data_IF_240714097669
#
_entry.id   IF_240714097669
#
_cell.length_a   1.000
_cell.length_b   1.000
_cell.length_c   1.000
_cell.angle_alpha   90.00
_cell.angle_beta   90.00
_cell.angle_gamma   90.00
#
_symmetry.space_group_name_H-M   'P 1'
#
loop_
_entity.id
_entity.type
_entity.pdbx_description
1 polymer ?
#
# COMPACT_ATOMS: atom_id res chain seq x y z
N UNK A 1 8.20 6.51 1.23
CA UNK A 1 7.02 4.88 0.89
C UNK A 1 5.84 4.85 1.02
N UNK A 2 5.25 4.15 0.16
CA UNK A 2 3.97 3.94 -0.71
C UNK A 2 2.86 3.09 0.40
N UNK A 3 3.76 2.73 1.58
CA UNK A 3 2.97 1.70 1.92
C UNK A 3 1.58 1.77 2.78
N UNK A 4 1.31 3.42 2.86
CA UNK A 4 0.13 3.83 3.70
C UNK A 4 -0.98 5.15 2.88
N UNK A 5 -0.81 4.59 1.34
CA UNK A 5 -1.45 5.43 0.32
C UNK A 5 -3.29 5.69 0.76
N UNK A 6 -3.53 4.52 0.94
CA UNK A 6 -4.99 4.62 1.56
C UNK A 6 -5.48 5.10 2.86
N UNK A 7 -4.48 5.05 3.84
CA UNK A 7 -5.14 5.64 4.95
C UNK A 7 -4.42 7.19 5.11
N UNK A 8 -3.27 7.43 3.66
CA UNK A 8 -2.69 8.84 4.05
C UNK A 8 -3.88 9.75 2.99
N UNK A 9 -4.55 9.28 1.59
CA UNK A 9 -6.22 9.94 1.63
C UNK A 9 -7.31 10.01 2.45
N UNK A 10 -7.42 9.12 3.19
CA UNK A 10 -8.14 9.05 4.30
C UNK A 10 -8.11 9.63 5.51
N UNK A 11 -6.94 9.87 5.57
CA UNK A 11 -6.93 10.55 7.27
C UNK A 11 -5.55 11.29 7.60
N UNK A 12 -4.40 11.63 6.34
CA UNK A 12 -3.38 12.38 6.15
C UNK A 12 -3.77 13.89 5.92
N UNK A 13 -4.15 13.44 4.28
CA UNK A 13 -4.12 14.53 3.71
C UNK A 13 -5.44 15.29 3.85
N UNK A 14 -5.44 16.37 4.96
CA UNK A 14 -6.54 17.17 5.29
C UNK A 14 -6.28 18.46 4.60
N UNK A 15 -7.63 19.56 3.95
CA UNK A 15 -7.66 20.72 3.60
C UNK A 15 -6.66 21.62 4.35
N UNK A 16 -6.50 21.52 5.54
CA UNK A 16 -5.36 22.42 5.77
C UNK A 16 -3.91 21.40 6.05
N UNK A 17 -3.95 20.54 6.16
CA UNK A 17 -2.44 20.00 5.54
C UNK A 17 -2.23 19.91 3.99
N UNK A 18 -3.38 19.69 3.33
CA UNK A 18 -2.87 20.58 1.46
C UNK A 18 -2.70 20.99 1.51
N UNK A 19 -3.30 22.21 1.90
CA UNK A 19 -2.94 23.68 1.95
C UNK A 19 -1.45 24.08 2.51
N UNK A 20 -0.95 23.30 4.07
CA UNK A 20 0.48 24.01 4.48
C UNK A 20 1.63 23.21 3.39
N UNK A 21 0.88 21.97 2.92
CA UNK A 21 2.08 21.43 2.16
C UNK A 21 2.17 22.29 0.51
N UNK A 22 1.51 23.07 0.40
CA UNK A 22 1.08 23.22 -1.15
C UNK A 22 1.09 24.70 -1.55
N UNK A 23 1.40 25.58 -0.29
CA UNK A 23 0.78 26.48 -0.07
C UNK A 23 0.70 27.88 -1.25
N UNK A 24 1.54 27.48 -2.02
CA UNK A 24 1.76 28.45 -3.21
C UNK A 24 1.86 28.34 -4.47
N UNK A 25 1.11 26.66 -4.75
CA UNK A 25 0.53 26.19 -5.74
C UNK A 25 -0.41 25.47 -6.47
N UNK A 26 -1.62 25.70 -4.92
CA UNK A 26 -3.10 25.18 -5.22
C UNK A 26 -3.67 26.38 -4.49
N UNK A 27 -4.79 26.94 -5.68
CA UNK A 27 -5.99 27.06 -4.98
C UNK A 27 -6.97 26.68 -4.33
N UNK A 28 -6.94 26.58 -2.91
CA UNK A 28 -7.97 26.11 -1.69
C UNK A 28 -9.37 26.12 -2.36
N UNK A 29 -9.88 27.25 -2.74
CA UNK A 29 -11.25 27.10 -3.18
C UNK A 29 -11.25 26.26 -4.60
N UNK A 30 -10.57 25.03 -4.74
CA UNK A 30 -10.35 24.30 -6.08
C UNK A 30 -10.82 22.98 -4.91
N UNK A 31 -10.24 22.83 -3.64
CA UNK A 31 -10.32 21.34 -3.09
C UNK A 31 -12.20 21.30 -2.35
N UNK A 32 -13.02 20.46 -2.29
CA UNK A 32 -14.04 20.34 -1.49
C UNK A 32 -13.59 20.31 -0.21
N UNK A 33 -15.13 20.78 -0.07
CA UNK A 33 -15.75 21.68 1.43
C UNK A 33 -15.07 20.64 2.71
N UNK A 34 -15.22 19.60 2.08
CA UNK A 34 -15.30 18.40 3.58
C UNK A 34 -13.00 18.60 4.02
N UNK A 35 -13.25 18.38 5.23
CA UNK A 35 -12.18 18.31 5.56
C UNK A 35 -11.03 17.29 5.83
N UNK A 36 -11.40 16.01 4.70
CA UNK A 36 -10.81 15.17 4.19
C UNK A 36 -11.47 14.50 2.80
N UNK A 37 -10.84 16.26 1.64
CA UNK A 37 -11.47 15.73 0.41
C UNK A 37 -11.66 14.18 -0.08
N UNK A 38 -10.49 13.46 0.22
CA UNK A 38 -10.66 12.15 -0.61
C UNK A 38 -11.01 11.01 -0.13
N UNK A 39 -11.14 11.42 1.13
CA UNK A 39 -11.48 10.09 1.96
C UNK A 39 -13.14 9.39 1.60
N UNK A 40 -14.31 10.28 0.71
CA UNK A 40 -15.26 9.84 0.49
C UNK A 40 -14.84 9.35 -0.95
N UNK A 41 -13.91 9.35 -1.65
CA UNK A 41 -13.74 9.10 -2.93
C UNK A 41 -12.65 7.93 -3.54
N UNK A 42 -12.17 7.58 -2.13
CA UNK A 42 -11.02 6.80 -2.17
C UNK A 42 -11.64 5.30 -1.66
N UNK A 43 -11.05 3.81 -2.58
CA UNK A 43 -12.65 2.97 -2.03
C UNK A 43 -10.95 1.64 -2.05
N UNK A 44 -11.17 0.84 -1.17
CA UNK A 44 -10.66 -0.26 -1.23
C UNK A 44 -11.21 -1.64 -1.82
N UNK A 45 -10.38 -1.61 -2.46
CA UNK A 45 -11.23 -2.68 -3.65
C UNK A 45 -10.77 -3.92 -3.21
N UNK A 46 -11.71 -5.22 -3.64
CA UNK A 46 -11.44 -6.44 -3.23
C UNK A 46 -9.93 -7.10 -4.37
N UNK A 47 -9.00 -7.78 -4.05
CA UNK A 47 -8.12 -8.21 -5.39
C UNK A 47 -7.37 -6.97 -5.84
N UNK A 48 -6.62 -7.02 -6.99
CA UNK A 48 -5.80 -6.55 -7.70
C UNK A 48 -6.49 -5.63 -8.14
N UNK A 49 -6.04 -4.07 -8.24
CA UNK A 49 -6.11 -2.69 -8.76
C UNK A 49 -6.72 -2.67 -10.40
N UNK A 50 -5.73 -3.35 -11.21
CA UNK A 50 -5.63 -2.95 -12.31
C UNK A 50 -7.53 -3.54 -13.05
N UNK A 51 -7.48 -4.49 -12.39
CA UNK A 51 -8.52 -5.80 -12.95
C UNK A 51 -9.80 -4.72 -12.32
N UNK A 52 -9.99 -4.03 -11.27
CA UNK A 52 -10.96 -3.41 -10.57
C UNK A 52 -11.30 -2.04 -10.81
N UNK A 53 -10.08 -1.57 -11.33
CA UNK A 53 -10.14 -0.47 -12.33
C UNK A 53 -10.26 -0.62 -13.71
N UNK A 54 -10.24 -1.60 -14.73
CA UNK A 54 -10.90 -1.79 -15.61
C UNK A 54 -12.18 -2.40 -15.55
N UNK A 55 -12.74 -3.21 -14.26
CA UNK A 55 -14.29 -3.29 -14.34
C UNK A 55 -15.05 -2.51 -14.29
N UNK A 56 -14.50 -1.05 -13.30
CA UNK A 56 -15.06 0.41 -13.23
C UNK A 56 -15.34 1.13 -14.52
N UNK A 57 -13.99 1.17 -15.19
CA UNK A 57 -13.92 1.92 -16.35
C UNK A 57 -14.92 0.99 -17.41
N UNK A 58 -14.88 -0.49 -17.86
CA UNK A 58 -15.51 -0.69 -18.93
C UNK A 58 -17.73 -0.31 -18.20
N UNK A 59 -17.55 -0.02 -17.28
CA UNK A 59 -19.29 -0.25 -16.79
C UNK A 59 -19.77 1.13 -16.64
N UNK A 60 -18.94 2.73 -16.45
CA UNK A 60 -18.91 3.93 -16.15
C UNK A 60 -18.44 4.73 -17.12
N UNK A 61 -17.49 4.17 -18.03
CA UNK A 61 -17.18 4.71 -19.22
C UNK A 61 -16.39 5.42 -18.38
N UNK A 62 -15.29 5.63 -17.91
CA UNK A 62 -14.72 6.69 -17.30
C UNK A 62 -12.92 5.74 -17.89
N UNK A 63 -12.12 6.96 -17.50
CA UNK A 63 -10.97 7.35 -17.69
C UNK A 63 -9.81 6.49 -16.82
N UNK A 64 -9.20 5.79 -16.96
CA UNK A 64 -7.83 5.19 -15.57
C UNK A 64 -6.69 6.38 -15.80
N UNK A 65 -6.13 6.66 -14.75
CA UNK A 65 -5.39 7.47 -15.10
C UNK A 65 -3.88 6.51 -14.15
N UNK A 66 -2.89 6.42 -15.10
CA UNK A 66 -2.22 5.36 -14.35
C UNK A 66 -0.38 5.54 -15.24
N UNK A 67 0.61 4.90 -14.50
CA UNK A 67 2.04 4.70 -15.83
C UNK A 67 1.85 3.39 -16.15
N UNK A 68 1.05 2.74 -15.71
CA UNK A 68 1.09 0.74 -16.22
C UNK A 68 0.32 0.97 -17.14
N UNK A 69 1.07 0.34 -18.39
CA UNK A 69 0.97 0.32 -19.76
C UNK A 69 -0.23 -0.99 -20.47
N UNK A 70 0.25 -1.88 -19.25
CA UNK A 70 -0.59 -2.98 -19.43
C UNK A 70 -1.91 -3.12 -18.77
N UNK A 71 -2.21 -2.32 -18.83
CA UNK A 71 -3.96 -1.73 -18.51
C UNK A 71 -4.65 -2.04 -19.96
N UNK A 72 -4.05 -1.47 -20.93
CA UNK A 72 -4.59 -1.05 -22.31
C UNK A 72 -5.06 -2.68 -22.80
N UNK A 73 -4.38 -3.58 -22.26
CA UNK A 73 -4.64 -4.95 -22.64
C UNK A 73 -5.79 -5.05 -21.69
N UNK A 74 -6.27 -5.09 -21.20
CA UNK A 74 -8.01 -5.07 -20.45
C UNK A 74 -9.19 -4.64 -21.24
N UNK A 75 -10.37 -5.29 -20.93
CA UNK A 75 -11.42 -4.81 -22.34
C UNK A 75 -11.74 -3.75 -20.93
N UNK A 76 -11.64 -2.47 -21.56
CA UNK A 76 -11.92 -1.42 -21.01
C UNK A 76 -13.61 -0.72 -21.90
N UNK A 77 -14.02 -1.60 -22.54
CA UNK A 77 -15.55 -1.66 -23.33
C UNK A 77 -15.22 -0.34 -24.45
N UNK A 78 -16.29 0.31 -24.96
CA UNK A 78 -16.46 1.05 -26.40
C UNK A 78 -15.70 2.12 -26.07
N UNK A 79 -16.03 2.72 -24.71
CA UNK A 79 -15.25 4.75 -24.22
C UNK A 79 -14.75 4.17 -23.37
N UNK A 80 -14.38 3.04 -22.60
CA UNK A 80 -13.34 3.39 -21.53
C UNK A 80 -11.97 3.71 -22.00
N UNK A 81 -11.01 4.49 -21.10
CA UNK A 81 -9.91 4.77 -21.88
C UNK A 81 -8.98 4.91 -20.53
N UNK A 82 -7.30 4.76 -20.83
CA UNK A 82 -6.25 4.81 -20.29
C UNK A 82 -5.74 6.05 -20.52
N UNK A 83 -5.26 6.92 -19.19
CA UNK A 83 -4.32 8.68 -19.34
C UNK A 83 -3.39 8.02 -18.82
N UNK A 84 -2.20 8.50 -19.60
CA UNK A 84 -0.83 8.48 -18.68
C UNK A 84 -0.47 9.39 -18.07
N UNK A 85 0.06 9.17 -16.54
CA UNK A 85 0.41 10.07 -16.22
C UNK A 85 1.62 11.19 -16.41
N UNK A 86 2.64 10.52 -17.50
CA UNK A 86 3.72 11.17 -18.01
C UNK A 86 3.02 12.14 -19.15
N UNK A 87 2.02 12.22 -19.61
CA UNK A 87 0.99 12.95 -20.41
C UNK A 87 -0.10 14.07 -19.65
N UNK A 88 0.30 14.17 -18.45
CA UNK A 88 -0.12 15.21 -17.96
C UNK A 88 0.21 16.79 -18.03
N UNK A 89 -0.69 17.65 -18.46
CA UNK A 89 -0.07 19.00 -18.71
C UNK A 89 -1.20 20.04 -18.27
N UNK A 90 -0.50 20.94 -17.70
CA UNK A 90 -1.32 21.73 -17.48
C UNK A 90 -1.09 23.10 -18.32
N UNK A 91 -2.26 23.32 -19.11
CA UNK A 91 -3.13 24.30 -20.03
C UNK A 91 -3.56 25.29 -19.18
N UNK A 92 -3.15 26.88 -19.69
CA UNK A 92 -4.09 28.05 -19.35
C UNK A 92 -4.92 27.98 -20.25
N UNK A 93 -6.28 28.08 -19.91
CA UNK A 93 -7.68 28.35 -20.87
C UNK A 93 -7.34 30.04 -20.61
N UNK A 94 -6.82 30.52 -22.01
CA UNK A 94 -7.01 31.59 -22.23
C UNK A 94 -8.78 32.10 -23.65
N UNK A 95 -9.03 33.07 -21.88
CA UNK A 95 -10.49 33.22 -22.48
C UNK A 95 -10.99 33.79 -23.69
N UNK A 96 -10.21 34.10 -24.97
CA UNK A 96 -9.91 34.02 -26.17
C UNK A 96 -10.89 33.11 -26.80
N UNK A 97 -12.26 32.63 -26.24
CA UNK A 97 -13.18 31.69 -27.36
C UNK A 97 -14.49 31.59 -26.70
N UNK A 98 -14.80 32.81 -26.08
CA UNK A 98 -16.18 33.34 -25.69
C UNK A 98 -16.54 34.15 -26.99
N UNK A 99 -17.82 33.32 -28.35
CA UNK A 99 -18.01 34.41 -29.18
C UNK A 99 -18.65 35.48 -28.70
N UNK A 100 -18.46 36.12 -30.10
CA UNK A 100 -18.52 37.54 -30.32
C UNK A 100 -20.18 37.92 -29.80
N UNK A 101 -19.98 38.47 -28.31
CA UNK A 101 -21.02 39.42 -28.30
C UNK A 101 -20.86 40.79 -27.45
N UNK A 102 -20.56 41.78 -28.50
CA UNK A 102 -20.52 43.12 -28.17
C UNK A 102 -20.89 43.92 -26.52
N UNK A 103 -20.16 44.63 -26.24
CA UNK A 103 -20.60 46.06 -24.82
C UNK A 103 -21.07 45.46 -24.07
N UNK A 104 -20.18 45.30 -23.06
CA UNK A 104 -20.24 46.30 -21.96
C UNK A 104 -18.54 46.91 -21.38
N UNK A 105 -18.41 48.15 -20.82
CA UNK A 105 -17.08 48.85 -20.22
C UNK A 105 -17.54 48.84 -19.04
N UNK A 106 -16.88 47.56 -18.30
CA UNK A 106 -16.42 47.91 -17.25
C UNK A 106 -15.21 47.75 -16.59
N UNK A 107 -14.25 48.61 -16.28
CA UNK A 107 -13.16 48.72 -15.66
C UNK A 107 -13.37 48.09 -14.31
N UNK A 108 -13.18 46.89 -13.87
CA UNK A 108 -12.77 46.28 -12.20
C UNK A 108 -11.37 45.55 -12.66
N UNK A 109 -10.49 45.80 -11.66
CA UNK A 109 -9.30 45.50 -11.49
C UNK A 109 -9.61 44.18 -10.93
N UNK A 110 -10.08 43.03 -11.41
CA UNK A 110 -9.49 41.58 -10.75
C UNK A 110 -9.15 41.01 -11.25
N UNK A 111 -8.35 40.41 -10.04
CA UNK A 111 -7.16 40.07 -10.16
C UNK A 111 -8.11 38.42 -10.90
N UNK A 112 -7.72 38.52 -12.21
CA UNK A 112 -8.38 37.26 -13.06
C UNK A 112 -7.46 35.85 -12.85
N UNK A 113 -8.36 35.28 -11.99
CA UNK A 113 -7.91 33.58 -11.35
C UNK A 113 -7.38 32.93 -12.48
N UNK A 114 -6.23 32.43 -12.86
CA UNK A 114 -5.96 32.07 -14.09
C UNK A 114 -6.65 30.40 -14.10
N UNK A 115 -7.48 30.15 -15.10
CA UNK A 115 -8.63 29.21 -15.35
C UNK A 115 -7.23 28.05 -15.64
N UNK A 116 -6.72 27.16 -14.58
CA UNK A 116 -6.16 25.66 -15.56
C UNK A 116 -6.39 24.82 -15.34
N UNK A 117 -6.24 23.98 -16.82
CA UNK A 117 -6.95 22.73 -17.18
C UNK A 117 -5.61 22.07 -17.35
N UNK A 118 -5.73 20.67 -16.67
CA UNK A 118 -5.61 19.78 -16.98
C UNK A 118 -5.73 18.73 -18.17
N UNK A 119 -4.79 18.72 -18.96
CA UNK A 119 -5.26 18.28 -20.04
C UNK A 119 -3.89 16.44 -20.26
N UNK A 120 -4.29 15.65 -20.95
CA UNK A 120 -3.80 14.50 -20.99
C UNK A 120 -4.13 13.50 -22.31
N UNK A 121 -3.10 12.71 -22.68
CA UNK A 121 -3.16 11.77 -23.61
C UNK A 121 -4.41 10.45 -22.95
N UNK A 122 -5.83 10.64 -23.94
CA UNK A 122 -6.07 9.33 -23.37
C UNK A 122 -5.67 8.35 -24.85
N UNK A 123 -5.52 7.25 -24.20
CA UNK A 123 -6.06 6.20 -25.34
C UNK A 123 -7.18 4.75 -24.88
N UNK A 124 -8.04 4.94 -25.62
CA UNK A 124 -8.90 3.78 -25.97
C UNK A 124 -8.68 2.25 -26.59
N UNK A 125 -8.64 1.31 -25.82
CA UNK A 125 -8.90 0.52 -26.56
C UNK A 125 -8.73 -0.29 -27.35
N UNK A 126 -10.45 0.27 -27.81
CA UNK A 126 -11.49 -0.14 -28.49
C UNK A 126 -11.10 0.81 -30.14
N UNK A 127 -11.00 1.71 -29.48
CA UNK A 127 -10.22 2.90 -30.78
C UNK A 127 -9.09 2.32 -31.49
N UNK A 128 -8.31 2.40 -30.58
CA UNK A 128 -7.12 1.77 -30.78
C UNK A 128 -6.82 0.45 -31.94
N UNK A 129 -7.50 -0.46 -31.35
CA UNK A 129 -7.88 -1.63 -32.17
C UNK A 129 -8.31 -1.74 -33.46
N UNK A 130 -9.61 -0.74 -33.17
CA UNK A 130 -9.98 -0.65 -34.96
C UNK A 130 -9.00 0.39 -35.83
N UNK A 131 -8.69 1.03 -35.31
CA UNK A 131 -7.38 2.04 -36.27
C UNK A 131 -6.03 1.04 -36.56
N UNK A 132 -5.87 0.18 -35.47
CA UNK A 132 -4.87 -0.46 -35.75
C UNK A 132 -5.57 -1.72 -36.95
N UNK A 133 -7.17 -1.87 -37.43
CA UNK A 133 -7.49 -3.10 -37.94
C UNK A 133 -7.34 -4.49 -37.00
N UNK A 134 -6.75 -4.65 -36.03
CA UNK A 134 -6.87 -5.92 -34.83
C UNK A 134 -8.39 -5.91 -34.17
N UNK A 135 -8.58 -7.47 -34.29
CA UNK A 135 -9.77 -7.75 -33.27
C UNK A 135 -9.55 -7.28 -31.89
N UNK A 136 -8.57 -7.05 -30.89
CA UNK A 136 -8.56 -6.39 -30.17
C UNK A 136 -7.18 -6.19 -29.72
N UNK A 137 -6.13 -5.81 -28.44
CA UNK A 137 -5.23 -4.97 -28.03
C UNK A 137 -4.54 -6.48 -27.46
N UNK A 138 -5.47 -7.53 -27.15
CA UNK A 138 -4.80 -8.46 -25.89
C UNK A 138 -3.79 -9.41 -27.12
N UNK A 139 -4.47 -9.98 -28.51
CA UNK A 139 -3.90 -10.36 -29.37
C UNK A 139 -2.65 -9.71 -29.29
N UNK A 140 -2.43 -8.57 -29.98
CA UNK A 140 -1.31 -7.89 -30.08
C UNK A 140 -0.15 -8.00 -29.15
N UNK A 141 -1.04 -7.70 -27.76
CA UNK A 141 0.05 -7.83 -26.21
C UNK A 141 0.77 -9.44 -26.07
N UNK A 142 -0.25 -10.66 -26.76
CA UNK A 142 0.15 -12.07 -26.51
C UNK A 142 1.50 -11.84 -27.56
N UNK A 143 1.54 -11.32 -28.57
CA UNK A 143 1.89 -11.50 -29.55
C UNK A 143 3.74 -10.87 -29.62
N UNK A 144 3.87 -9.59 -28.61
CA UNK A 144 4.95 -9.19 -27.93
C UNK A 144 5.23 -9.38 -26.70
N UNK A 145 4.90 -9.80 -25.95
CA UNK A 145 5.17 -11.29 -24.88
C UNK A 145 5.78 -12.24 -25.62
N UNK A 146 5.38 -12.78 -26.46
CA UNK A 146 5.89 -14.07 -27.28
C UNK A 146 7.26 -13.38 -28.01
N UNK A 147 7.36 -12.34 -28.60
CA UNK A 147 8.52 -11.88 -29.23
C UNK A 147 8.81 -10.31 -29.21
N UNK A 148 9.29 -10.19 -27.71
CA UNK A 148 9.16 -8.37 -27.59
C UNK A 148 10.57 -7.86 -28.21
N UNK A 149 11.34 -8.36 -29.04
CA UNK A 149 12.08 -7.64 -30.06
C UNK A 149 11.48 -7.51 -31.26
N UNK A 150 10.56 -8.46 -31.86
CA UNK A 150 9.67 -8.19 -33.22
C UNK A 150 9.26 -6.54 -33.43
N UNK A 151 9.50 -6.25 -35.00
CA UNK A 151 9.16 -5.10 -35.44
C UNK A 151 7.62 -5.03 -35.07
N UNK A 152 7.20 -3.69 -35.11
CA UNK A 152 5.20 -3.30 -34.54
C UNK A 152 4.96 -4.04 -36.20
N UNK A 153 5.26 -4.11 -37.33
CA UNK A 153 4.50 -4.52 -38.32
C UNK A 153 4.59 -5.95 -38.54
N UNK A 154 5.54 -6.55 -37.92
CA UNK A 154 5.11 -8.61 -37.66
C UNK A 154 4.29 -8.63 -36.91
N UNK A 155 4.27 -7.96 -35.26
CA UNK A 155 3.43 -8.00 -34.18
C UNK A 155 2.08 -7.93 -34.62
N UNK A 156 1.68 -6.33 -35.49
CA UNK A 156 0.48 -6.53 -36.21
C UNK A 156 -0.32 -7.06 -37.06
N UNK A 157 0.91 -7.97 -38.15
CA UNK A 157 -0.04 -8.82 -39.11
C UNK A 157 -0.18 -10.10 -38.40
N UNK A 158 0.38 -10.65 -37.34
CA UNK A 158 0.04 -11.94 -36.45
C UNK A 158 -0.63 -11.72 -35.69
N UNK A 159 -1.31 -10.50 -35.13
CA UNK A 159 -2.90 -10.04 -34.82
C UNK A 159 -3.99 -9.98 -35.68
N UNK A 160 -3.57 -9.44 -36.63
CA UNK A 160 -4.56 -9.37 -38.33
C UNK A 160 -4.84 -11.09 -38.44
N UNK A 161 -3.91 -11.86 -38.87
CA UNK A 161 -3.93 -13.26 -39.26
C UNK A 161 -4.77 -14.20 -38.37
N UNK A 162 -4.72 -13.87 -37.01
CA UNK A 162 -5.48 -14.57 -35.53
C UNK A 162 -6.97 -14.87 -36.00
N UNK A 163 -7.33 -16.05 -36.59
CA UNK A 163 -8.46 -16.49 -36.20
C UNK A 163 -8.93 -17.80 -35.40
N UNK A 164 -9.93 -17.74 -34.65
CA UNK A 164 -10.49 -18.70 -33.19
C UNK A 164 -10.50 -19.91 -34.06
N UNK A 165 -9.38 -20.67 -33.22
CA UNK A 165 -9.46 -22.12 -33.51
C UNK A 165 -8.19 -22.54 -34.55
N UNK A 166 -7.88 -21.98 -35.49
CA UNK A 166 -6.59 -22.37 -35.96
C UNK A 166 -5.12 -22.55 -35.53
N UNK A 167 -5.16 -22.81 -34.55
CA UNK A 167 -3.56 -23.23 -33.41
C UNK A 167 -4.25 -23.86 -32.34
N UNK A 168 -4.53 -24.95 -31.37
CA UNK A 168 -4.92 -25.68 -30.57
C UNK A 168 -3.71 -25.23 -29.53
N UNK A 169 -2.52 -25.23 -29.78
CA UNK A 169 -1.55 -25.35 -28.82
C UNK A 169 -1.29 -23.88 -28.38
N UNK A 170 -1.24 -22.93 -29.83
CA UNK A 170 -1.27 -21.16 -29.19
C UNK A 170 -2.14 -21.08 -28.20
N UNK A 171 -3.75 -21.60 -28.79
CA UNK A 171 -4.84 -21.40 -27.75
C UNK A 171 -4.92 -21.53 -26.53
N UNK A 172 -4.51 -22.42 -26.01
CA UNK A 172 -4.41 -22.48 -24.95
C UNK A 172 -3.55 -21.70 -24.08
N UNK A 173 -1.83 -21.30 -24.52
CA UNK A 173 -0.98 -20.48 -24.24
C UNK A 173 -1.44 -18.85 -24.24
N UNK A 174 -2.21 -19.10 -25.31
CA UNK A 174 -3.19 -17.54 -25.55
C UNK A 174 -4.38 -17.17 -24.37
N UNK A 175 -5.24 -18.01 -24.01
CA UNK A 175 -6.25 -18.52 -23.33
C UNK A 175 -5.38 -18.16 -21.83
N UNK A 176 -4.22 -19.16 -21.55
CA UNK A 176 -3.37 -18.67 -19.94
C UNK A 176 -3.15 -17.34 -19.96
N UNK A 177 -2.60 -16.65 -21.10
CA UNK A 177 -2.22 -15.05 -21.11
C UNK A 177 -3.49 -14.47 -21.07
N UNK A 178 -4.75 -14.66 -21.59
CA UNK A 178 -5.55 -13.75 -20.94
C UNK A 178 -6.69 -13.56 -19.67
N UNK A 179 -6.39 -15.17 -18.87
CA UNK A 179 -6.58 -15.11 -17.43
C UNK A 179 -6.17 -14.43 -16.81
N UNK A 180 -5.00 -12.89 -17.30
CA UNK A 180 -4.32 -12.55 -16.34
C UNK A 180 -5.32 -10.69 -16.76
N UNK A 181 -6.20 -10.69 -17.46
CA UNK A 181 -6.76 -9.73 -18.09
C UNK A 181 -8.28 -9.99 -17.84
N UNK A 182 -8.90 -11.07 -17.28
CA UNK A 182 -10.06 -11.55 -17.23
C UNK A 182 -10.66 -11.53 -16.09
N UNK A 183 -12.21 -10.74 -16.04
CA UNK A 183 -12.75 -10.92 -14.48
C UNK A 183 -12.55 -11.91 -13.68
N UNK A 184 -12.32 -12.16 -12.60
CA UNK A 184 -12.42 -13.40 -11.98
C UNK A 184 -13.51 -13.69 -11.42
N UNK A 185 -14.11 -14.96 -11.63
CA UNK A 185 -15.80 -14.87 -11.06
C UNK A 185 -15.93 -13.74 -10.24
N UNK A 186 -16.66 -13.04 -10.03
CA UNK A 186 -17.38 -12.10 -9.06
C UNK A 186 -17.52 -13.37 -7.56
N UNK A 187 -17.41 -12.22 -6.32
CA UNK A 187 -17.27 -13.24 -5.08
C UNK A 187 -18.77 -13.58 -5.05
N UNK A 188 -18.94 -14.70 -4.33
CA UNK A 188 -20.14 -16.13 -4.64
C UNK A 188 -21.01 -15.37 -4.95
N UNK A 189 -21.90 -15.98 -5.72
CA UNK A 189 -23.64 -15.22 -5.62
C UNK A 189 -24.08 -15.95 -4.44
N UNK A 190 -23.60 -16.25 -3.49
CA UNK A 190 -24.10 -16.91 -2.24
C UNK A 190 -23.83 -15.65 -1.35
N UNK A 191 -23.52 -14.58 -1.40
CA UNK A 191 -23.56 -13.30 -0.89
C UNK A 191 -24.83 -12.74 -0.73
N UNK A 192 -25.72 -12.63 -0.02
CA UNK A 192 -26.69 -11.66 0.15
C UNK A 192 -25.52 -10.14 0.12
N UNK A 193 -26.53 -9.01 -1.00
CA UNK A 193 -26.15 -7.98 -0.70
C UNK A 193 -25.53 -7.01 0.47
N UNK A 194 -26.33 -7.87 1.45
CA UNK A 194 -26.32 -6.88 3.24
C UNK A 194 -25.05 -7.79 3.46
N UNK A 195 -24.42 -8.81 3.41
CA UNK A 195 -23.19 -9.16 3.29
C UNK A 195 -21.93 -8.57 2.44
N UNK A 196 -22.32 -8.23 0.80
CA UNK A 196 -21.52 -7.58 0.92
C UNK A 196 -21.03 -6.17 0.91
N UNK A 197 -21.90 -5.66 1.78
CA UNK A 197 -21.67 -4.44 1.90
C UNK A 197 -21.13 -4.42 3.14
N UNK A 198 -21.74 -5.27 4.30
CA UNK A 198 -20.98 -5.47 5.57
C UNK A 198 -19.17 -5.57 5.37
N UNK A 199 -19.22 -6.37 4.16
CA UNK A 199 -17.83 -6.77 4.02
C UNK A 199 -16.77 -5.99 3.31
N UNK A 200 -17.69 -4.67 2.78
CA UNK A 200 -17.10 -3.77 1.99
C UNK A 200 -16.73 -2.92 3.03
N UNK A 201 -17.73 -2.47 3.57
CA UNK A 201 -17.21 -1.34 4.73
C UNK A 201 -16.17 -2.14 6.04
N UNK A 202 -15.94 -3.33 6.07
CA UNK A 202 -15.14 -3.70 6.31
C UNK A 202 -13.71 -3.96 5.71
N UNK A 203 -13.44 -3.93 4.52
CA UNK A 203 -12.23 -3.91 4.12
C UNK A 203 -11.75 -2.14 3.60
N UNK A 204 -12.92 -1.28 3.85
CA UNK A 204 -12.61 -0.08 3.50
C UNK A 204 -11.81 0.83 4.67
N UNK A 205 -10.87 0.32 5.33
CA UNK A 205 -9.50 0.93 6.60
C UNK A 205 -8.22 -0.15 6.57
N UNK A 206 -8.52 -1.08 6.10
CA UNK A 206 -7.08 -1.95 5.92
C UNK A 206 -6.05 -1.44 5.38
N UNK A 207 -4.85 -2.10 5.75
CA UNK A 207 -3.66 -1.92 4.88
C UNK A 207 -3.65 -2.82 3.17
N UNK A 208 -3.64 -2.29 2.14
CA UNK A 208 -3.47 -3.07 0.57
C UNK A 208 -3.01 -4.50 1.10
N UNK A 209 -2.17 -4.87 1.76
CA UNK A 209 -1.59 -6.26 1.67
C UNK A 209 -1.68 -6.94 3.11
N UNK A 210 -3.04 -6.58 3.98
CA UNK A 210 -3.81 -7.47 4.88
C UNK A 210 -5.27 -7.45 3.94
N UNK A 211 -5.87 -6.74 2.86
CA UNK A 211 -6.99 -6.90 2.34
C UNK A 211 -6.33 -8.04 1.37
N UNK A 212 -5.27 -7.93 0.85
CA UNK A 212 -4.93 -9.21 0.00
C UNK A 212 -5.00 -10.39 0.44
N UNK A 213 -4.20 -10.32 1.68
CA UNK A 213 -4.17 -11.33 2.51
C UNK A 213 -5.03 -12.37 2.54
N UNK A 214 -6.32 -11.62 3.34
CA UNK A 214 -7.85 -11.55 3.28
C UNK A 214 -8.39 -12.06 2.53
N UNK A 215 -8.22 -11.26 1.24
CA UNK A 215 -9.30 -12.53 0.10
C UNK A 215 -8.74 -13.48 0.00
N UNK A 216 -7.76 -13.89 -0.52
CA UNK A 216 -6.64 -15.40 -0.37
C UNK A 216 -7.29 -16.29 0.70
N UNK A 217 -7.88 -16.00 1.79
CA UNK A 217 -8.09 -16.88 3.02
C UNK A 217 -9.74 -16.78 2.70
N UNK A 218 -10.53 -15.71 2.45
CA UNK A 218 -12.17 -15.85 2.21
C UNK A 218 -12.27 -16.31 0.64
N UNK A 219 -11.93 -16.18 -0.03
CA UNK A 219 -11.60 -16.66 -1.40
C UNK A 219 -10.57 -17.40 -2.39
N UNK A 220 -10.12 -18.21 -1.49
CA UNK A 220 -8.77 -19.37 -1.75
C UNK A 220 -8.90 -19.64 -3.30
N UNK A 221 -10.58 -19.91 -3.96
CA UNK A 221 -10.35 -20.60 -5.49
C UNK A 221 -10.41 -19.28 -6.33
N UNK A 222 -10.18 -17.78 -5.57
CA UNK A 222 -10.59 -16.57 -7.03
C UNK A 222 -8.72 -16.06 -6.75
N UNK A 223 -8.25 -16.50 -5.55
CA UNK A 223 -6.77 -15.66 -5.51
C UNK A 223 -5.90 -16.39 -4.86
N UNK A 224 -5.79 -17.66 -5.28
CA UNK A 224 -4.32 -18.77 -4.88
C UNK A 224 -4.96 -19.80 -5.79
N UNK A 225 -5.84 -19.47 -6.97
CA UNK A 225 -5.49 -20.86 -8.01
C UNK A 225 -4.29 -21.32 -8.66
N UNK A 226 -3.33 -20.46 -8.63
CA UNK A 226 -1.79 -20.26 -9.04
C UNK A 226 -0.64 -20.34 -8.07
N UNK A 227 -1.00 -20.08 -6.90
CA UNK A 227 -0.17 -19.64 -5.90
C UNK A 227 -0.53 -19.89 -4.29
N UNK A 228 0.37 -20.69 -3.76
CA UNK A 228 0.18 -20.46 -1.95
C UNK A 228 -0.30 -19.33 -1.53
N UNK A 229 -0.88 -18.93 -0.41
CA UNK A 229 -0.96 -17.82 0.58
C UNK A 229 0.57 -17.06 0.81
N UNK A 230 0.62 -16.01 -0.04
CA UNK A 230 1.41 -15.26 0.00
C UNK A 230 1.09 -13.36 0.64
N UNK A 231 2.23 -13.08 0.59
CA UNK A 231 2.22 -11.23 1.46
C UNK A 231 4.17 -10.91 0.29
N UNK A 232 3.17 -9.92 -0.20
CA UNK A 232 4.32 -8.90 -0.90
C UNK A 232 4.72 -7.96 0.51
N UNK A 233 5.89 -7.86 0.96
CA UNK A 233 6.01 -6.95 1.86
C UNK A 233 6.53 -5.71 1.07
N UNK A 234 6.58 -3.69 1.52
CA UNK A 234 7.23 -3.07 1.02
C UNK A 234 8.41 -2.67 1.34
N UNK A 235 8.94 -2.20 -0.05
CA UNK A 235 10.42 -1.81 -0.14
C UNK A 235 10.90 -0.91 0.93
N UNK A 236 11.54 -1.30 2.00
CA UNK A 236 12.18 0.11 3.26
C UNK A 236 13.62 0.44 2.18
N UNK A 237 13.61 1.82 2.69
CA UNK A 237 15.27 2.24 2.63
C UNK A 237 15.89 1.66 3.55
N UNK A 238 16.82 1.01 3.07
CA UNK A 238 17.06 -0.19 3.76
C UNK A 238 18.82 0.13 3.37
N UNK A 239 19.99 -0.44 3.84
CA UNK A 239 21.33 -1.06 4.04
C UNK A 239 21.02 -2.27 2.48
N UNK A 240 21.49 -2.46 1.62
CA UNK A 240 21.23 -3.60 0.95
C UNK A 240 21.66 -4.67 1.16
N UNK A 241 23.45 -4.30 1.46
CA UNK A 241 24.44 -5.28 2.19
C UNK A 241 24.29 -6.17 3.74
N UNK A 242 23.01 -5.65 4.63
CA UNK A 242 22.42 -6.38 5.53
C UNK A 242 21.62 -7.12 5.67
N UNK A 243 21.11 -7.72 6.78
CA UNK A 243 19.90 -8.41 6.66
C UNK A 243 18.64 -7.47 6.69
N UNK A 244 17.51 -7.95 5.85
CA UNK A 244 16.30 -7.37 5.70
C UNK A 244 15.97 -6.71 6.84
N UNK A 245 15.76 -5.32 7.03
CA UNK A 245 14.95 -4.95 7.93
C UNK A 245 13.32 -5.68 8.53
N UNK A 246 12.88 -5.86 7.62
CA UNK A 246 11.39 -6.93 7.91
C UNK A 246 11.71 -8.01 9.07
N UNK A 247 13.19 -8.35 8.88
CA UNK A 247 13.00 -9.85 9.54
C UNK A 247 13.33 -9.42 11.12
N UNK A 248 13.50 -7.74 11.61
CA UNK A 248 12.94 -7.68 12.85
C UNK A 248 11.92 -7.99 13.22
N UNK A 249 11.02 -7.95 12.37
CA UNK A 249 9.19 -7.87 13.10
C UNK A 249 9.02 -9.28 12.46
N UNK A 250 9.27 -10.65 12.20
CA UNK A 250 8.39 -11.32 11.27
C UNK A 250 7.60 -11.79 12.30
N UNK A 251 7.76 -12.07 13.94
CA UNK A 251 7.54 -13.22 14.70
C UNK A 251 5.88 -11.77 15.12
N UNK A 252 5.28 -10.89 14.89
CA UNK A 252 4.43 -10.14 14.82
C UNK A 252 4.01 -10.06 13.77
N UNK A 253 3.93 -10.48 12.24
CA UNK A 253 3.60 -10.51 11.02
C UNK A 253 3.14 -12.06 11.28
N UNK A 254 3.88 -12.91 11.66
CA UNK A 254 3.95 -14.48 11.81
C UNK A 254 2.58 -14.74 12.87
N UNK A 255 2.67 -14.44 13.67
CA UNK A 255 1.64 -14.05 14.79
C UNK A 255 0.25 -13.59 13.99
N UNK A 256 0.26 -12.45 13.03
CA UNK A 256 -1.50 -12.18 12.65
C UNK A 256 -1.76 -12.84 11.71
N UNK A 257 -0.38 -13.42 10.95
CA UNK A 257 -0.84 -14.99 9.94
C UNK A 257 -1.63 -16.10 10.43
N UNK A 258 -1.33 -16.81 11.73
CA UNK A 258 -1.38 -18.00 12.60
C UNK A 258 -3.11 -17.40 13.23
N UNK A 259 -3.11 -16.42 13.16
CA UNK A 259 -4.46 -15.70 13.90
C UNK A 259 -5.53 -15.71 12.87
N UNK A 260 -5.49 -15.24 11.81
CA UNK A 260 -5.97 -15.16 10.12
C UNK A 260 -6.67 -17.01 9.91
N UNK A 261 -5.52 -17.83 10.14
CA UNK A 261 -5.71 -18.79 9.68
C UNK A 261 -6.59 -19.62 10.75
N UNK A 262 -6.35 -19.00 11.99
CA UNK A 262 -7.00 -20.01 13.23
C UNK A 262 -8.71 -19.42 13.03
N UNK A 263 -8.84 -18.41 12.45
CA UNK A 263 -10.26 -17.99 12.06
C UNK A 263 -11.05 -18.18 10.59
N UNK A 264 -10.21 -19.29 10.23
CA UNK A 264 -10.71 -19.77 8.92
C UNK A 264 -11.44 -21.33 9.05
N UNK A 265 -12.53 -21.70 8.45
CA UNK A 265 -12.25 -23.17 8.22
C UNK A 265 -11.54 -23.97 8.52
N UNK A 266 -11.42 -25.97 8.92
CA UNK A 266 -10.34 -26.14 8.84
C UNK A 266 -9.92 -26.70 7.58
N UNK A 267 -10.82 -26.72 6.74
CA UNK A 267 -10.59 -26.90 5.36
C UNK A 267 -9.97 -25.60 4.53
N UNK A 268 -10.00 -24.66 4.83
CA UNK A 268 -9.09 -23.51 4.01
C UNK A 268 -7.89 -22.57 5.11
N UNK A 269 -7.70 -23.86 6.10
CA UNK A 269 -6.27 -23.41 6.88
C UNK A 269 -5.41 -23.94 6.07
N UNK A 270 -4.04 -23.27 6.19
CA UNK A 270 -2.87 -23.55 5.90
C UNK A 270 -1.81 -24.12 6.81
N UNK A 271 -0.90 -24.14 6.18
CA UNK A 271 0.03 -24.72 7.11
C UNK A 271 0.92 -23.43 7.33
N UNK A 272 1.64 -23.11 5.72
CA UNK A 272 2.71 -22.13 5.75
C UNK A 272 1.68 -20.58 4.89
N UNK A 273 3.04 -19.65 4.77
CA UNK A 273 2.30 -18.66 3.81
C UNK A 273 4.40 -18.02 3.42
N UNK A 274 3.81 -17.69 2.26
CA UNK A 274 5.02 -16.80 1.76
C UNK A 274 5.16 -15.51 1.74
N UNK A 275 6.31 -14.68 2.24
CA UNK A 275 6.94 -13.50 2.25
C UNK A 275 7.64 -13.27 0.92
N UNK A 276 6.97 -12.53 0.72
CA UNK A 276 8.17 -11.75 -0.52
C UNK A 276 8.98 -10.98 0.05
N UNK A 277 9.80 -10.86 0.46
CA UNK A 277 10.67 -10.21 1.19
C UNK A 277 12.29 -9.67 0.11
N UNK A 278 13.17 -8.50 0.25
CA UNK A 278 14.77 -8.46 -0.07
C UNK A 278 15.76 -9.56 0.66
N UNK A 279 15.96 -9.96 -0.11
CA UNK A 279 17.51 -10.92 -0.02
C UNK A 279 18.48 -10.56 -0.83
N UNK A 280 19.54 -9.26 -0.17
CA UNK A 280 20.68 -8.33 -0.81
C UNK A 280 19.89 -7.81 -1.64
N UNK A 281 20.15 -7.63 -3.23
CA UNK A 281 19.68 -7.14 -4.04
C UNK A 281 18.43 -7.85 -5.20
N UNK A 282 17.59 -8.89 -4.34
CA UNK A 282 16.56 -9.38 -4.78
C UNK A 282 15.37 -9.65 -3.85
N UNK A 283 14.41 -9.63 -4.65
CA UNK A 283 13.17 -10.27 -3.83
C UNK A 283 13.17 -11.39 -3.92
N UNK A 284 12.68 -12.27 -2.82
CA UNK A 284 12.50 -13.88 -2.75
C UNK A 284 11.13 -14.48 -1.52
N UNK A 285 10.61 -15.27 -2.08
CA UNK A 285 9.83 -15.77 -0.99
C UNK A 285 10.48 -16.52 -0.32
N UNK A 286 9.45 -16.26 1.23
CA UNK A 286 10.46 -16.75 2.50
C UNK A 286 9.29 -17.61 2.69
N UNK A 287 9.36 -19.04 3.37
CA UNK A 287 8.06 -19.07 4.07
C UNK A 287 8.25 -19.06 5.50
N UNK A 288 7.06 -18.88 6.13
CA UNK A 288 6.34 -18.49 7.32
C UNK A 288 5.87 -19.77 8.08
N UNK A 289 6.39 -20.48 8.84
CA UNK A 289 5.49 -21.86 9.44
C UNK A 289 4.17 -21.23 10.10
N UNK A 290 3.00 -21.63 10.15
CA UNK A 290 2.02 -20.92 11.32
C UNK A 290 1.74 -21.84 12.35
N UNK A 291 1.87 -20.76 13.49
CA UNK A 291 1.52 -21.81 14.37
C UNK A 291 0.28 -22.12 15.02
N UNK A 292 0.10 -23.05 16.12
CA UNK A 292 -0.63 -23.74 16.70
C UNK A 292 -1.40 -22.79 17.40
N UNK A 293 -2.70 -22.86 18.01
CA UNK A 293 -3.37 -22.05 19.00
C UNK A 293 -2.97 -21.82 20.41
N UNK A 294 -2.20 -22.75 20.99
CA UNK A 294 -1.07 -22.93 22.21
C UNK A 294 -0.25 -21.76 22.29
N UNK A 295 0.54 -21.82 21.08
CA UNK A 295 1.60 -20.94 20.51
C UNK A 295 0.97 -19.48 20.19
N UNK A 296 -0.18 -19.23 19.75
CA UNK A 296 -0.26 -18.12 19.22
C UNK A 296 -0.85 -16.94 20.69
N UNK A 297 -1.60 -18.03 21.46
CA UNK A 297 -2.16 -17.20 22.40
C UNK A 297 -0.80 -17.17 24.07
N UNK A 298 0.17 -18.10 23.93
CA UNK A 298 1.36 -17.30 24.45
C UNK A 298 2.33 -16.21 23.80
N UNK A 299 2.25 -16.25 22.85
CA UNK A 299 2.69 -14.94 22.23
C UNK A 299 2.43 -13.56 21.99
N UNK A 300 0.61 -13.68 21.94
CA UNK A 300 0.13 -12.39 22.55
C UNK A 300 0.21 -12.28 23.66
N UNK A 301 0.48 -12.89 24.77
CA UNK A 301 0.53 -13.05 25.97
C UNK A 301 1.96 -11.97 26.59
N UNK A 302 3.06 -12.74 25.42
CA UNK A 302 4.38 -12.40 25.04
C UNK A 302 4.66 -10.69 24.67
N UNK A 303 3.77 -10.64 23.88
CA UNK A 303 3.20 -9.61 23.07
C UNK A 303 2.76 -7.83 24.53
N UNK A 304 1.75 -8.38 25.19
CA UNK A 304 1.22 -7.56 26.08
C UNK A 304 2.00 -7.54 27.27
N UNK A 305 2.58 -8.75 27.49
CA UNK A 305 4.04 -8.19 28.45
C UNK A 305 5.45 -7.58 27.94
N UNK A 306 5.20 -7.45 26.56
CA UNK A 306 6.55 -6.37 25.99
C UNK A 306 6.01 -4.70 26.22
N UNK A 307 4.52 -4.75 25.89
CA UNK A 307 3.81 -3.60 25.68
C UNK A 307 4.21 -3.31 27.06
N UNK A 308 3.30 -3.77 28.47
CA UNK A 308 3.63 -3.13 29.93
C UNK A 308 4.82 -2.76 30.27
N UNK A 309 5.71 -3.73 30.00
CA UNK A 309 7.43 -3.23 29.96
C UNK A 309 7.50 -1.97 29.40
N UNK A 310 7.73 -1.93 28.22
CA UNK A 310 7.33 -0.42 27.53
C UNK A 310 6.78 0.56 28.07
N UNK A 311 5.64 0.46 28.88
CA UNK A 311 4.71 1.60 29.55
C UNK A 311 5.43 2.04 30.48
N UNK A 312 5.96 0.89 31.79
CA UNK A 312 6.48 1.51 32.85
C UNK A 312 7.86 1.97 32.54
N UNK A 313 8.63 1.78 31.18
CA UNK A 313 10.10 2.42 31.38
C UNK A 313 9.85 3.99 30.51
N UNK A 314 9.23 3.72 29.78
CA UNK A 314 8.59 5.09 28.73
C UNK A 314 7.60 5.76 29.21
N UNK A 315 7.68 6.99 30.63
CA UNK A 315 6.45 7.78 30.75
C UNK A 315 6.29 8.68 29.73
N UNK A 316 5.32 8.16 29.11
CA UNK A 316 4.29 8.43 27.77
C UNK A 316 3.00 8.25 27.19
N UNK A 317 1.93 8.57 26.85
CA UNK A 317 0.56 7.92 26.61
C UNK A 317 1.18 7.09 25.38
N UNK A 318 0.54 6.21 25.73
CA UNK A 318 0.01 4.79 25.22
C UNK A 318 -0.56 5.56 23.52
N UNK A 319 -1.38 6.28 23.29
CA UNK A 319 -1.64 6.79 22.08
C UNK A 319 -0.97 7.51 21.38
N UNK A 320 0.61 8.18 21.56
CA UNK A 320 1.53 8.70 21.28
C UNK A 320 2.52 8.74 20.24
N UNK A 321 2.31 8.59 18.93
CA UNK A 321 3.22 8.19 17.69
C UNK A 321 4.73 7.92 18.13
N UNK A 322 5.05 8.52 19.28
CA UNK A 322 6.56 8.78 19.92
C UNK A 322 6.63 7.34 21.02
N UNK A 323 5.42 7.07 21.65
CA UNK A 323 5.56 5.95 22.54
C UNK A 323 5.64 4.16 21.56
N UNK A 324 5.08 4.38 20.46
CA UNK A 324 5.35 3.37 19.82
C UNK A 324 6.65 3.40 18.70
N UNK A 325 6.87 4.45 18.45
CA UNK A 325 8.66 5.08 17.99
C UNK A 325 9.46 4.24 19.17
N UNK A 326 9.34 4.55 20.07
CA UNK A 326 10.13 4.12 21.19
C UNK A 326 10.35 2.82 21.42
N UNK A 327 9.10 2.20 21.41
CA UNK A 327 8.92 0.74 21.81
C UNK A 327 9.69 0.32 20.54
N UNK A 328 9.13 0.55 19.07
CA UNK A 328 10.09 -0.22 17.90
C UNK A 328 11.73 -0.26 17.72
N UNK A 329 12.09 1.23 18.46
CA UNK A 329 13.23 1.49 18.55
C UNK A 329 13.95 0.56 19.67
N UNK A 330 13.13 0.67 20.74
CA UNK A 330 13.58 -1.03 21.91
C UNK A 330 13.90 -2.38 21.17
N UNK A 331 12.81 -2.46 20.71
CA UNK A 331 12.85 -3.79 19.73
C UNK A 331 14.08 -3.95 19.43
N UNK A 332 14.23 -3.30 17.92
CA UNK A 332 15.34 -3.11 16.85
C UNK A 332 16.95 -3.02 17.85
N UNK A 333 17.12 -2.52 19.05
CA UNK A 333 18.19 -2.28 20.19
C UNK A 333 18.72 -3.56 20.57
N UNK A 334 17.10 -4.24 21.01
CA UNK A 334 17.32 -5.61 22.18
C UNK A 334 18.23 -6.40 20.75
N UNK A 335 17.87 -6.92 19.94
CA UNK A 335 18.31 -7.90 18.74
C UNK A 335 19.58 -7.62 18.29
N UNK A 336 19.87 -5.94 17.92
CA UNK A 336 21.53 -5.43 18.13
C UNK A 336 22.19 -5.58 19.28
N UNK A 337 21.62 -5.88 20.30
CA UNK A 337 22.77 -6.24 21.70
C UNK A 337 22.79 -7.25 21.44
N UNK A 338 21.94 -8.29 21.03
CA UNK A 338 21.93 -10.05 21.06
C UNK A 338 23.03 -10.72 20.17
N UNK A 339 23.42 -9.60 18.58
CA UNK A 339 23.70 -10.32 17.56
C UNK A 339 25.18 -9.31 17.04
N UNK A 340 24.83 -7.88 17.40
CA UNK A 340 26.36 -6.80 17.32
C UNK A 340 26.10 -6.02 17.98
N UNK A 341 27.51 -5.15 18.04
CA UNK A 341 27.57 -3.82 18.65
C UNK A 341 26.34 -2.95 18.93
N UNK A 342 25.71 -2.69 19.90
CA UNK A 342 24.78 -1.49 19.65
C UNK A 342 25.18 -0.44 19.93
N UNK A 343 24.23 0.26 19.54
CA UNK A 343 24.46 1.85 19.57
C UNK A 343 25.10 2.12 21.16
N UNK A 344 25.83 3.28 21.05
CA UNK A 344 25.97 4.03 22.65
C UNK A 344 24.59 4.58 22.68
N UNK A 345 24.73 5.45 24.13
CA UNK A 345 23.75 6.41 24.62
C UNK A 345 23.98 7.11 24.07
N UNK A 346 25.07 8.03 23.46
CA UNK A 346 25.48 9.07 22.57
C UNK A 346 24.93 9.36 21.43
N UNK A 347 25.11 7.66 20.74
CA UNK A 347 24.67 7.66 19.36
C UNK A 347 22.98 7.59 19.07
N UNK A 348 22.37 6.82 20.40
CA UNK A 348 20.68 7.04 20.04
C UNK A 348 20.33 8.44 20.80
N UNK A 349 21.20 9.14 21.79
CA UNK A 349 20.42 10.54 21.94
C UNK A 349 21.02 11.63 20.62
N UNK A 350 21.85 11.11 19.79
CA UNK A 350 22.02 12.21 18.31
C UNK A 350 20.78 11.60 17.04
N UNK A 351 20.76 10.17 16.98
CA UNK A 351 19.39 9.94 15.84
C UNK A 351 18.28 10.06 16.47
N UNK A 352 17.58 10.40 17.51
CA UNK A 352 16.56 10.88 18.16
C UNK A 352 16.72 12.31 17.98
N UNK A 353 17.65 13.28 18.29
CA UNK A 353 17.44 14.51 18.59
C UNK A 353 17.84 15.39 17.29
N UNK A 354 18.97 14.72 16.20
CA UNK A 354 19.43 15.23 15.64
C UNK A 354 18.84 14.53 13.81
N UNK A 355 18.57 12.96 14.02
CA UNK A 355 18.17 12.27 12.91
C UNK A 355 19.08 11.21 12.48
N UNK A 356 20.88 11.17 13.29
CA UNK A 356 21.58 11.02 13.03
C UNK A 356 22.66 10.28 13.97
N UNK A 357 23.29 9.15 14.40
CA UNK A 357 24.13 8.68 15.49
C UNK A 357 25.29 9.69 15.76
N UNK A 358 26.01 9.89 14.45
CA UNK A 358 27.65 10.35 14.01
C UNK A 358 27.85 11.75 13.94
N UNK A 359 28.18 12.16 12.95
CA UNK A 359 28.59 13.38 12.28
C UNK A 359 27.57 14.13 11.55
N UNK A 360 27.03 12.87 10.68
CA UNK A 360 25.68 13.05 9.67
C UNK A 360 25.11 11.64 9.21
N UNK A 361 24.30 11.37 8.29
CA UNK A 361 24.05 11.00 8.05
C UNK A 361 24.22 9.24 7.72
N UNK A 362 24.43 8.45 7.87
CA UNK A 362 24.93 7.21 7.28
C UNK A 362 23.68 6.21 7.13
N UNK A 363 24.25 5.03 6.36
CA UNK A 363 23.70 3.87 5.91
C UNK A 363 23.37 2.89 7.75
N UNK A 364 23.89 2.92 8.20
CA UNK A 364 23.69 2.30 9.87
C UNK A 364 22.70 3.47 10.55
N UNK A 365 22.37 4.45 10.28
CA UNK A 365 20.71 5.18 10.56
C UNK A 365 19.84 5.06 9.36
N UNK A 366 20.11 5.26 8.14
CA UNK A 366 19.40 4.64 7.54
C UNK A 366 18.58 3.06 7.92
N UNK A 367 19.38 2.32 8.11
CA UNK A 367 18.83 0.91 8.09
C UNK A 367 18.65 0.69 9.73
N UNK A 368 18.76 1.51 10.39
CA UNK A 368 18.20 1.20 11.90
C UNK A 368 16.66 2.48 12.16
N UNK A 369 16.71 3.24 11.27
CA UNK A 369 14.87 3.58 10.82
C UNK A 369 13.82 2.60 10.07
N UNK A 370 14.54 2.21 8.95
CA UNK A 370 13.65 0.91 8.26
C UNK A 370 13.76 -0.29 9.53
N UNK A 371 14.22 -0.86 10.47
CA UNK A 371 14.23 -1.36 11.53
C UNK A 371 12.86 -1.19 12.67
N UNK A 372 13.14 -0.02 12.55
CA UNK A 372 12.01 0.68 13.22
C UNK A 372 10.72 0.60 12.50
N UNK A 373 10.55 0.84 11.30
CA UNK A 373 9.98 1.18 10.54
C UNK A 373 8.94 -0.16 9.75
N UNK A 374 9.74 -1.33 10.29
CA UNK A 374 9.52 -2.38 10.04
C UNK A 374 9.07 -3.60 11.40
N UNK A 375 8.97 -2.68 12.22
CA UNK A 375 8.35 -2.93 13.49
C UNK A 375 6.96 -2.32 13.64
N UNK A 376 6.77 -1.32 13.35
CA UNK A 376 5.65 -0.37 13.26
C UNK A 376 4.67 -0.90 12.46
N UNK A 377 5.27 -1.33 11.23
CA UNK A 377 4.66 -1.75 9.99
C UNK A 377 3.67 -2.89 10.53
N UNK A 378 4.63 -4.22 10.99
CA UNK A 378 3.86 -5.33 11.81
C UNK A 378 3.08 -4.96 12.57
N UNK A 379 3.64 -4.27 13.36
CA UNK A 379 2.41 -4.35 14.27
C UNK A 379 0.78 -3.67 13.93
N UNK A 380 0.69 -2.52 12.93
CA UNK A 380 -0.27 -2.25 12.17
C UNK A 380 -1.07 -3.60 12.04
N UNK A 381 -0.06 -4.25 10.58
CA UNK A 381 -0.41 -5.50 10.22
C UNK A 381 -1.11 -6.62 11.44
N UNK A 382 -0.25 -6.84 12.57
CA UNK A 382 -0.85 -8.08 13.67
C UNK A 382 -2.33 -7.04 13.69
N UNK A 383 -2.16 -6.01 14.18
CA UNK A 383 -3.42 -5.06 14.87
C UNK A 383 -5.00 -5.28 14.12
N UNK A 384 -4.48 -5.70 12.72
CA UNK A 384 -5.97 -5.36 11.32
C UNK A 384 -6.00 -6.79 11.50
N UNK A 385 -5.41 -7.93 11.40
CA UNK A 385 -5.35 -9.03 11.19
C UNK A 385 -5.95 -9.84 13.09
N UNK A 386 -6.32 -8.97 13.93
CA UNK A 386 -6.40 -9.31 15.25
C UNK A 386 -7.85 -8.95 15.33
N UNK A 387 -8.07 -7.40 14.23
CA UNK A 387 -9.40 -7.32 14.95
C UNK A 387 -10.25 -8.16 13.50
N UNK A 388 -9.47 -8.76 12.27
CA UNK A 388 -10.71 -9.47 11.53
C UNK A 388 -10.97 -11.01 12.36
N UNK A 389 -9.70 -11.40 12.73
CA UNK A 389 -9.85 -13.11 13.45
C UNK A 389 -10.89 -12.80 14.57
N UNK A 390 -10.60 -11.37 15.30
CA UNK A 390 -12.07 -11.84 16.44
C UNK A 390 -13.58 -11.25 16.38
N UNK A 391 -13.78 -11.30 14.77
CA UNK A 391 -14.96 -11.63 14.54
C UNK A 391 -14.97 -13.22 14.51
N UNK A 392 -14.42 -14.00 14.13
CA UNK A 392 -14.78 -15.53 14.09
C UNK A 392 -14.19 -16.62 14.76
N UNK A 393 -13.35 -15.44 15.65
CA UNK A 393 -12.55 -16.33 16.39
C UNK A 393 -12.09 -15.98 18.30
N UNK A 394 -11.60 -16.48 18.75
CA UNK A 394 -11.56 -16.03 20.19
C UNK A 394 -10.48 -15.91 20.73
N UNK A 395 -9.87 -14.59 20.37
CA UNK A 395 -9.14 -14.12 20.85
C UNK A 395 -8.67 -13.88 22.03
N UNK A 396 -9.71 -13.92 23.10
CA UNK A 396 -9.94 -13.23 24.35
C UNK A 396 -9.57 -12.24 24.66
N UNK A 397 -8.46 -11.65 26.00
CA UNK A 397 -8.56 -10.23 26.23
C UNK A 397 -7.61 -9.66 25.48
N UNK A 398 -7.01 -10.36 24.26
CA UNK A 398 -5.95 -9.49 23.54
C UNK A 398 -6.40 -8.86 22.31
N UNK A 399 -8.05 -8.79 22.38
CA UNK A 399 -8.28 -8.23 21.08
C UNK A 399 -8.31 -6.54 21.00
N UNK A 400 -7.97 -6.02 22.40
CA UNK A 400 -7.48 -4.59 22.41
C UNK A 400 -6.34 -4.31 22.94
N UNK A 401 -5.22 -5.25 22.62
CA UNK A 401 -3.53 -5.66 23.24
C UNK A 401 -2.92 -4.34 21.97
N UNK A 402 -3.67 -4.17 21.07
CA UNK A 402 -2.83 -2.62 20.06
C UNK A 402 -4.00 -1.79 20.01
N UNK A 403 -5.49 -2.12 20.08
CA UNK A 403 -6.26 -0.79 20.32
C UNK A 403 -5.72 0.15 19.91
N UNK A 404 -4.46 0.88 20.95
CA UNK A 404 -4.17 2.33 21.13
C UNK A 404 -3.11 2.90 20.04
N UNK A 405 -2.81 1.53 19.21
CA UNK A 405 -1.99 2.09 18.24
C UNK A 405 -2.40 2.62 16.81
N UNK A 406 -1.51 3.87 16.62
CA UNK A 406 -2.14 5.26 15.58
C UNK A 406 -2.09 4.33 14.32
N UNK A 407 -2.50 4.97 13.25
CA UNK A 407 -2.70 4.78 11.60
C UNK A 407 -1.16 5.19 11.33
N UNK A 408 -0.63 4.18 10.28
CA UNK A 408 0.28 4.09 9.56
C UNK A 408 1.05 5.40 9.59
N UNK A 409 0.59 6.08 8.95
CA UNK A 409 0.75 7.84 8.87
C UNK A 409 1.02 8.63 9.68
N UNK A 410 1.40 8.26 10.77
CA UNK A 410 1.29 8.75 12.23
C UNK A 410 2.68 7.66 12.79
N UNK A 411 2.65 6.70 12.63
CA UNK A 411 3.90 6.10 12.82
C UNK A 411 4.37 6.47 12.09
N UNK A 412 5.05 6.04 10.97
CA UNK A 412 6.12 6.22 9.55
C UNK A 412 6.37 7.72 9.34
N UNK A 413 6.78 8.02 10.36
CA UNK A 413 6.99 9.88 10.17
C UNK A 413 8.16 9.78 9.77
N UNK A 414 9.07 11.23 8.97
CA UNK A 414 9.98 11.68 8.45
C UNK A 414 10.94 11.45 9.52
N UNK A 415 12.25 11.61 9.21
CA UNK A 415 12.88 11.76 10.41
C UNK A 415 13.23 13.21 10.62
N UNK A 416 12.71 14.46 10.14
CA UNK A 416 12.13 15.50 10.23
C UNK A 416 11.40 15.53 11.49
N UNK A 417 10.20 15.08 11.36
CA UNK A 417 8.95 14.71 12.15
C UNK A 417 9.42 13.69 13.66
N UNK A 418 10.80 13.30 13.52
CA UNK A 418 11.15 12.61 14.71
C UNK A 418 12.07 13.56 15.81
N UNK A 419 12.88 13.98 14.87
CA UNK A 419 13.78 15.31 15.23
C UNK A 419 12.83 16.06 16.09
N UNK A 420 11.55 16.80 15.50
CA UNK A 420 10.43 17.45 16.37
C UNK A 420 10.10 17.06 17.20
N UNK A 421 9.39 16.20 17.51
CA UNK A 421 9.17 15.07 18.47
C UNK A 421 9.97 14.73 19.81
N UNK A 422 11.54 14.49 19.56
CA UNK A 422 12.83 14.38 20.32
C UNK A 422 13.61 15.78 20.84
N UNK A 423 13.16 16.72 20.28
CA UNK A 423 14.04 18.02 20.44
C UNK A 423 14.39 18.79 21.71
N UNK A 424 13.35 18.29 22.85
CA UNK A 424 14.02 18.90 23.88
C UNK A 424 14.94 17.97 24.71
N UNK A 425 16.19 18.20 24.94
CA UNK A 425 17.46 17.02 24.68
C UNK A 425 17.39 16.99 26.66
N UNK A 426 16.91 17.70 26.99
CA UNK A 426 16.76 16.81 28.34
C UNK A 426 15.60 15.16 28.61
N UNK A 427 14.82 15.65 27.77
CA UNK A 427 13.50 14.83 27.51
C UNK A 427 14.42 13.09 26.89
N UNK A 428 15.21 13.59 25.77
CA UNK A 428 15.69 12.50 24.72
C UNK A 428 16.52 11.54 25.91
N UNK A 429 17.91 12.35 26.90
CA UNK A 429 18.87 11.64 27.51
C UNK A 429 18.35 10.66 28.32
N UNK A 430 16.99 10.96 29.24
CA UNK A 430 16.28 10.35 30.03
C UNK A 430 15.92 8.89 29.80
N UNK A 431 15.05 9.31 28.20
CA UNK A 431 14.50 8.22 27.79
C UNK A 431 15.53 7.49 27.00
N UNK A 432 16.53 7.80 26.86
CA UNK A 432 17.68 6.85 25.70
C UNK A 432 18.30 5.95 27.14
N UNK A 433 18.59 6.66 28.33
CA UNK A 433 19.09 5.93 29.45
C UNK A 433 18.15 5.25 30.21
N UNK A 434 17.02 5.27 29.94
CA UNK A 434 15.72 3.88 30.49
C UNK A 434 15.62 3.06 29.37
N UNK A 435 15.65 3.53 28.35
CA UNK A 435 15.75 2.55 27.36
C UNK A 435 17.28 1.38 27.52
N UNK A 436 18.09 2.02 27.80
CA UNK A 436 19.09 0.86 27.55
C UNK A 436 19.56 0.17 29.16
N UNK A 437 18.82 0.46 30.35
CA UNK A 437 18.54 0.30 31.43
C UNK A 437 17.67 -1.02 31.89
N UNK A 438 17.14 -1.13 30.31
CA UNK A 438 15.83 -2.22 30.27
C UNK A 438 15.86 -3.00 29.20
N UNK A 439 16.75 -2.78 28.74
CA UNK A 439 16.45 -3.56 27.06
C UNK A 439 17.90 -3.30 26.32
N UNK A 440 19.00 -3.38 26.97
CA UNK A 440 20.84 -3.15 27.14
C UNK A 440 21.35 -4.29 28.03
#
# INVERSE_FOLDING_TARGET
MVSAVFEDLCGRWSRERAWNEFQYRLDVSLLPEDEYPWKNITVMVPGEADTECARLAKSTKSAILTSDSDLLVHDLGVEGSVVFLNSLQLTEESESESTEDSNSNSNSNSTQALKLKLCGQGITPHTLSRQLGIPNIQRFAYELREDPHAPFSKLLRLAREYKYGDDEKRSVEYCDFLREYEYGPSPSPHATKDSEESLKLFTQGMDPRVSELFWQFDSPDTYTQASQFHVYLGILHEDSSRRCAWEQARSYRSLGYALLNLSCPATHQSQTIYEFVRRGGRIVAEQVTLAGEKTVISDLGHLQGRLDLARSTFDRRDSSSDFWFLFALSEAYQELSNTTTPPTAKQLQGFLGKGFMGKGTDWGDIHLLAQVQAVLYSLRVLQQLIQIAAKTYDVGPYRTVLRDLPPLYLLMRSRHEIVQGFSENEGCRKVVHQMIKTYG
#
